data_IF_864174527031
#
_entry.id   IF_864174527031
#
_cell.length_a   1.000
_cell.length_b   1.000
_cell.length_c   1.000
_cell.angle_alpha   90.00
_cell.angle_beta   90.00
_cell.angle_gamma   90.00
#
_symmetry.space_group_name_H-M   'P 1'
#
loop_
_entity.id
_entity.type
_entity.pdbx_description
1 polymer ?
#
# COMPACT_ATOMS: atom_id res chain seq x y z
N UNK A 1 7.30 -7.55 5.68
CA UNK A 1 6.54 -8.42 5.08
C UNK A 1 6.24 -9.63 5.62
N UNK A 2 7.61 -10.64 5.32
CA UNK A 2 7.33 -12.10 5.64
C UNK A 2 7.31 -12.05 7.04
N UNK A 3 7.44 -11.60 7.99
CA UNK A 3 6.78 -11.67 8.97
C UNK A 3 5.41 -11.57 9.67
N UNK A 4 4.78 -10.34 9.14
CA UNK A 4 3.18 -10.41 8.89
C UNK A 4 2.42 -11.39 7.78
N UNK A 5 3.04 -12.03 7.33
CA UNK A 5 2.87 -13.20 6.37
C UNK A 5 2.97 -14.77 7.15
N UNK A 6 3.56 -14.74 8.30
CA UNK A 6 4.08 -15.71 9.52
C UNK A 6 2.68 -15.59 10.04
N UNK A 7 2.66 -14.41 10.63
CA UNK A 7 1.45 -14.29 11.80
C UNK A 7 -0.37 -13.87 11.33
N UNK A 8 -0.23 -13.99 10.20
CA UNK A 8 -1.47 -14.12 9.35
C UNK A 8 -1.52 -15.59 9.25
N UNK A 9 -0.57 -16.51 8.67
CA UNK A 9 -1.12 -18.05 8.49
C UNK A 9 -0.42 -18.77 9.71
N UNK A 10 -0.02 -18.47 11.11
CA UNK A 10 -0.02 -18.93 12.32
C UNK A 10 -1.37 -18.92 12.96
N UNK A 11 -2.66 -18.10 12.85
CA UNK A 11 -3.67 -18.54 13.28
C UNK A 11 -3.76 -17.57 14.50
N UNK A 12 -3.23 -16.91 14.81
CA UNK A 12 -2.58 -16.16 16.06
C UNK A 12 -3.63 -15.12 15.93
N UNK A 13 -4.54 -14.63 14.99
CA UNK A 13 -5.69 -13.60 15.27
C UNK A 13 -6.86 -14.01 14.87
N UNK A 14 -6.78 -15.33 14.89
CA UNK A 14 -8.35 -16.10 14.37
C UNK A 14 -8.43 -15.98 12.57
N UNK A 15 -9.76 -16.02 12.44
CA UNK A 15 -10.07 -15.67 11.24
C UNK A 15 -10.49 -14.37 10.70
N UNK A 16 -9.50 -14.35 9.42
CA UNK A 16 -10.01 -12.86 8.69
C UNK A 16 -10.49 -12.47 8.63
N UNK A 17 -11.37 -11.50 9.02
CA UNK A 17 -12.46 -10.74 8.64
C UNK A 17 -12.50 -9.33 8.42
N UNK A 18 -10.95 -8.59 8.60
CA UNK A 18 -11.52 -7.04 7.69
C UNK A 18 -9.93 -6.33 7.46
N UNK A 19 -9.51 -6.13 6.42
CA UNK A 19 -8.82 -5.46 6.03
C UNK A 19 -8.84 -3.66 6.06
N UNK A 20 -7.82 -3.23 6.80
CA UNK A 20 -7.79 -1.75 5.87
C UNK A 20 -6.51 -0.58 5.80
N UNK A 21 -6.33 0.12 4.88
CA UNK A 21 -5.07 0.64 4.54
C UNK A 21 -5.28 2.17 5.30
N UNK A 22 -4.39 2.86 5.89
CA UNK A 22 -4.51 4.39 5.96
C UNK A 22 -3.60 5.03 5.54
N UNK A 23 -3.24 5.41 4.73
CA UNK A 23 -2.01 6.45 4.43
C UNK A 23 -2.01 7.49 3.99
N UNK A 24 -1.45 8.27 4.38
CA UNK A 24 -1.60 9.88 4.93
C UNK A 24 0.01 10.50 5.32
N UNK A 25 0.57 11.67 3.77
CA UNK A 25 1.27 12.13 4.24
C UNK A 25 0.72 13.53 3.64
N UNK A 26 1.91 14.71 4.60
CA UNK A 26 1.99 15.93 3.95
C UNK A 26 2.55 16.58 2.44
N UNK A 27 2.06 17.49 2.07
CA UNK A 27 2.81 17.93 0.88
C UNK A 27 4.58 17.37 0.80
N UNK A 28 5.00 17.07 -0.17
CA UNK A 28 6.53 16.88 0.04
C UNK A 28 7.15 18.45 -0.57
N UNK A 29 8.01 18.56 -0.07
CA UNK A 29 8.78 19.65 0.04
C UNK A 29 9.24 20.26 -1.56
N UNK A 30 9.51 19.14 -1.61
CA UNK A 30 10.13 19.84 -3.09
C UNK A 30 9.12 19.65 -4.11
N UNK A 31 7.67 19.61 -4.09
CA UNK A 31 6.75 19.60 -4.94
C UNK A 31 6.18 20.95 -4.45
N UNK A 32 6.02 21.86 -3.09
CA UNK A 32 6.01 22.81 -2.62
C UNK A 32 7.17 23.82 -3.69
N UNK A 33 7.75 23.60 -3.27
CA UNK A 33 9.61 24.16 -4.03
C UNK A 33 9.43 24.86 -5.18
N UNK A 34 8.94 23.56 -6.33
CA UNK A 34 8.61 23.64 -7.64
C UNK A 34 7.78 24.17 -8.40
N UNK A 35 5.94 23.90 -7.25
CA UNK A 35 5.27 25.40 -7.63
C UNK A 35 5.80 26.71 -7.05
N UNK A 36 6.21 26.93 -6.31
CA UNK A 36 6.75 28.50 -5.70
C UNK A 36 7.54 29.33 -6.72
N UNK A 37 8.99 28.23 -7.19
CA UNK A 37 9.87 28.53 -8.00
C UNK A 37 9.38 28.60 -9.58
N UNK A 38 8.20 28.21 -9.67
CA UNK A 38 7.24 28.30 -10.78
C UNK A 38 8.13 26.80 -12.15
N UNK A 39 8.46 25.62 -11.19
CA UNK A 39 9.19 24.92 -11.97
C UNK A 39 8.41 23.48 -12.56
N UNK A 40 8.54 23.26 -13.65
CA UNK A 40 7.68 21.61 -14.07
C UNK A 40 7.39 20.75 -12.56
N UNK A 41 6.10 20.12 -12.52
CA UNK A 41 6.06 18.70 -11.63
C UNK A 41 6.18 17.86 -11.97
N UNK A 42 7.12 17.20 -11.12
CA UNK A 42 7.97 16.21 -10.96
C UNK A 42 6.16 14.72 -11.99
N UNK A 43 6.90 13.79 -12.93
CA UNK A 43 6.21 13.14 -13.74
C UNK A 43 5.15 12.67 -13.21
N UNK A 44 5.32 12.25 -11.94
CA UNK A 44 4.31 11.27 -11.30
C UNK A 44 3.49 12.17 -10.34
N UNK A 45 3.14 13.51 -10.72
CA UNK A 45 2.36 14.42 -10.68
C UNK A 45 1.62 14.92 -11.91
N UNK A 46 1.64 14.42 -13.14
CA UNK A 46 1.23 15.07 -14.39
C UNK A 46 0.38 13.64 -14.96
N UNK A 47 -0.99 14.00 -14.87
CA UNK A 47 -1.95 13.01 -15.16
C UNK A 47 -1.65 12.23 -16.36
N UNK A 48 -1.24 13.13 -17.28
CA UNK A 48 -1.14 12.62 -19.14
C UNK A 48 0.07 11.95 -19.09
N UNK A 49 0.76 11.75 -18.62
CA UNK A 49 2.04 11.16 -18.46
C UNK A 49 2.02 9.79 -17.14
N UNK A 50 1.61 10.07 -16.08
CA UNK A 50 1.73 9.03 -15.21
C UNK A 50 0.07 8.19 -15.13
N UNK A 51 -0.83 8.84 -15.77
CA UNK A 51 -1.69 7.79 -15.68
C UNK A 51 -2.90 8.79 -13.92
N UNK A 52 -2.45 9.24 -13.20
CA UNK A 52 -3.08 9.86 -12.17
C UNK A 52 -1.61 10.26 -10.99
N UNK A 53 -2.12 10.24 -9.94
CA UNK A 53 -1.11 11.51 -9.03
C UNK A 53 -0.30 9.85 -8.01
N UNK A 54 0.01 10.74 -6.90
CA UNK A 54 0.54 10.00 -6.05
C UNK A 54 -0.23 8.79 -5.46
N UNK A 55 -1.37 8.34 -5.94
CA UNK A 55 -1.71 7.05 -5.37
C UNK A 55 -1.57 6.11 -6.54
N UNK A 56 -1.24 6.57 -7.53
CA UNK A 56 -0.68 5.23 -8.25
C UNK A 56 0.72 4.88 -8.28
N UNK A 57 1.48 6.13 -7.40
CA UNK A 57 2.94 5.40 -7.18
C UNK A 57 2.96 4.92 -5.47
N UNK A 58 2.15 4.95 -4.94
CA UNK A 58 1.84 4.61 -3.44
C UNK A 58 1.17 3.44 -2.97
N UNK A 59 -0.04 3.19 -3.64
CA UNK A 59 -1.16 2.37 -3.15
C UNK A 59 -0.60 1.33 -3.88
N UNK A 60 -0.31 1.22 -4.80
CA UNK A 60 0.36 -0.33 -5.96
C UNK A 60 0.90 -1.18 -4.35
N UNK A 61 2.17 -0.56 -3.70
CA UNK A 61 2.77 -1.44 -3.13
C UNK A 61 1.64 -2.04 -1.39
N UNK A 62 1.06 -1.51 -1.43
CA UNK A 62 -0.05 -1.62 -0.20
C UNK A 62 -0.96 -2.98 -0.86
N UNK A 63 -1.74 -2.18 -1.92
CA UNK A 63 -2.43 -3.24 -2.42
C UNK A 63 -2.06 -4.67 -3.14
N UNK A 64 -0.76 -4.61 -3.70
CA UNK A 64 0.10 -5.90 -4.23
C UNK A 64 0.31 -6.61 -2.15
N UNK A 65 0.88 -5.81 -1.50
CA UNK A 65 0.83 -7.04 0.00
C UNK A 65 -0.29 -7.52 0.49
N UNK A 66 -1.57 -7.12 0.10
CA UNK A 66 -2.45 -7.25 0.42
C UNK A 66 -2.80 -9.03 -0.58
N UNK A 67 -3.10 -8.42 -1.82
CA UNK A 67 -3.60 -9.55 -2.97
C UNK A 67 -1.96 -10.48 -2.50
N UNK A 68 -0.98 -10.36 -2.46
CA UNK A 68 -0.35 -11.37 -2.20
C UNK A 68 -0.41 -12.19 -0.75
N UNK A 69 -1.05 -11.65 0.09
CA UNK A 69 -1.89 -12.45 1.51
C UNK A 69 -2.98 -12.80 1.17
N UNK A 70 -4.01 -12.42 1.12
CA UNK A 70 -5.32 -12.83 0.40
C UNK A 70 -5.79 -13.31 -0.81
N UNK A 71 -5.40 -13.11 -1.81
CA UNK A 71 -5.51 -13.40 -3.38
C UNK A 71 -6.10 -11.94 -4.12
N UNK A 72 -6.69 -12.55 -4.97
CA UNK A 72 -6.92 -11.40 -5.63
C UNK A 72 -7.93 -10.57 -5.96
N UNK A 73 -7.99 -9.13 -5.83
CA UNK A 73 -9.21 -8.09 -5.39
C UNK A 73 -10.03 -7.97 -7.02
N UNK A 74 -11.52 -8.57 -6.71
CA UNK A 74 -12.28 -8.53 -7.54
C UNK A 74 -13.46 -7.87 -7.58
N UNK A 75 -13.38 -6.99 -6.75
CA UNK A 75 -14.65 -5.69 -6.80
C UNK A 75 -13.60 -4.76 -5.77
N UNK A 76 -13.88 -3.73 -6.34
CA UNK A 76 -13.40 -2.43 -6.39
C UNK A 76 -14.15 -1.04 -6.61
N UNK A 77 -13.96 -0.19 -5.63
CA UNK A 77 -14.95 1.04 -6.13
C UNK A 77 -13.95 2.62 -4.97
N UNK A 78 -14.02 3.41 -5.70
CA UNK A 78 -13.38 4.93 -4.70
C UNK A 78 -14.00 5.97 -5.02
N UNK A 79 -13.51 7.39 -4.25
CA UNK A 79 -14.46 8.18 -4.33
C UNK A 79 -12.75 9.22 -4.22
N UNK A 80 -12.34 9.49 -5.39
CA UNK A 80 -11.03 10.45 -5.33
C UNK A 80 -11.86 12.07 -5.30
N UNK A 81 -10.46 12.41 -5.38
CA UNK A 81 -11.01 14.20 -5.47
C UNK A 81 -9.17 14.65 -5.46
N UNK A 82 -9.34 16.10 -6.21
CA UNK A 82 -8.38 17.23 -5.45
C UNK A 82 -8.87 18.38 -4.79
N UNK A 83 -8.19 18.28 -3.23
CA UNK A 83 -8.79 19.50 -2.08
C UNK A 83 -7.75 20.08 -2.26
N UNK A 84 -6.53 19.54 -1.98
CA UNK A 84 -5.00 20.47 -1.97
C UNK A 84 -5.11 21.50 -3.40
N UNK A 85 -5.26 21.37 -4.45
CA UNK A 85 -4.76 22.31 -5.34
C UNK A 85 -3.82 22.13 -5.72
N UNK A 86 -3.14 21.13 -5.22
CA UNK A 86 -1.33 21.65 -5.81
C UNK A 86 -1.00 21.32 -6.95
N UNK A 87 -1.63 20.46 -7.30
CA UNK A 87 -1.39 19.57 -9.14
C UNK A 87 -2.80 19.27 -9.59
N UNK A 88 -2.71 18.60 -10.83
CA UNK A 88 -4.47 19.20 -11.22
C UNK A 88 -4.25 16.68 -10.93
N UNK A 89 -3.67 16.15 -10.50
CA UNK A 89 -3.62 15.09 -10.03
C UNK A 89 -4.75 14.68 -8.95
N UNK A 90 -5.37 13.54 -8.59
CA UNK A 90 -6.58 13.26 -7.43
C UNK A 90 -5.30 13.55 -6.07
N UNK A 91 -5.75 13.90 -5.21
CA UNK A 91 -4.42 13.96 -3.75
C UNK A 91 -5.36 13.13 -2.60
N UNK A 92 -6.24 13.09 -2.75
CA UNK A 92 -7.52 12.43 -1.65
C UNK A 92 -8.30 11.56 -2.35
N UNK A 93 -8.30 9.90 -1.81
CA UNK A 93 -8.46 8.95 -2.27
C UNK A 93 -9.37 7.97 -1.05
N UNK A 94 -10.53 7.58 -1.43
CA UNK A 94 -11.17 6.78 -0.25
C UNK A 94 -11.83 5.46 -1.06
N UNK A 95 -11.74 4.84 -0.28
CA UNK A 95 -12.20 3.03 -1.41
C UNK A 95 -12.60 1.75 -0.86
N UNK A 96 -13.24 0.86 -1.38
CA UNK A 96 -13.39 0.02 -0.56
C UNK A 96 -13.20 -1.32 -1.62
N UNK A 97 -13.07 -2.36 -1.37
CA UNK A 97 -12.73 -3.18 -2.26
C UNK A 97 -13.22 -5.16 -1.33
N UNK A 98 -13.03 -6.02 -2.47
CA UNK A 98 -13.55 -7.47 -1.80
C UNK A 98 -12.23 -8.37 -2.86
N UNK A 99 -11.87 -9.09 -1.93
CA UNK A 99 -11.04 -10.22 -2.30
C UNK A 99 -11.92 -11.50 -2.56
N UNK A 100 -11.11 -12.34 -4.17
CA UNK A 100 -11.91 -13.47 -4.21
C UNK A 100 -12.58 -14.66 -3.80
N UNK A 101 -11.46 -14.43 -1.79
CA UNK A 101 -12.60 -14.98 -1.19
C UNK A 101 -13.74 -14.29 -0.03
N UNK A 102 -14.12 -13.24 -0.95
CA UNK A 102 -15.14 -12.57 0.05
C UNK A 102 -14.53 -11.60 1.08
N UNK A 103 -13.23 -11.51 1.47
CA UNK A 103 -12.97 -10.87 2.71
C UNK A 103 -12.74 -9.41 2.07
N UNK A 104 -13.69 -8.49 2.76
CA UNK A 104 -14.06 -7.09 2.64
C UNK A 104 -12.66 -6.44 3.11
N UNK A 105 -12.05 -5.04 2.51
CA UNK A 105 -11.14 -4.35 2.40
C UNK A 105 -11.69 -2.44 2.09
N UNK A 106 -10.97 -1.75 2.80
CA UNK A 106 -10.89 -0.19 2.73
C UNK A 106 -9.65 0.11 2.77
N UNK A 107 -9.73 1.12 1.93
CA UNK A 107 -8.34 2.10 2.15
C UNK A 107 -8.96 3.86 2.03
N UNK A 108 -7.59 4.94 2.80
CA UNK A 108 -7.95 6.03 2.48
C UNK A 108 -6.38 6.52 1.84
N UNK A 109 -6.32 7.25 1.35
CA UNK A 109 -5.15 8.11 0.69
C UNK A 109 -5.51 9.58 1.04
N UNK A 110 -4.54 9.82 1.42
CA UNK A 110 -4.25 11.52 1.67
C UNK A 110 -2.85 12.08 1.25
N UNK A 111 -2.38 12.80 -0.01
CA UNK A 111 -1.28 13.81 0.06
C UNK A 111 -0.77 14.91 0.12
N UNK A 112 -2.15 15.63 0.70
CA UNK A 112 -2.22 17.01 1.15
C UNK A 112 -2.48 17.08 2.64
N UNK A 113 -2.22 16.53 3.54
CA UNK A 113 -2.59 16.70 5.16
C UNK A 113 -1.65 17.14 5.62
N UNK A 114 -2.19 17.82 7.14
CA UNK A 114 -1.12 18.17 7.38
C UNK A 114 0.07 16.90 8.60
N UNK A 115 0.79 17.65 8.64
CA UNK A 115 1.83 16.90 9.59
C UNK A 115 1.57 15.57 10.54
N UNK A 116 0.98 16.58 11.24
CA UNK A 116 0.10 15.22 12.77
C UNK A 116 -0.73 14.62 12.29
N UNK A 117 -0.91 14.55 10.77
CA UNK A 117 -2.30 13.58 10.48
C UNK A 117 -1.51 12.64 9.96
N UNK A 118 -0.08 12.38 9.92
CA UNK A 118 0.41 11.71 9.01
C UNK A 118 0.60 10.21 9.57
N UNK A 119 0.72 8.95 8.80
CA UNK A 119 -0.16 7.90 9.10
C UNK A 119 0.57 7.12 7.67
N UNK A 120 1.49 5.74 8.27
CA UNK A 120 1.08 4.61 7.00
C UNK A 120 0.79 3.42 8.02
N UNK A 121 -0.12 2.32 8.01
CA UNK A 121 -0.85 1.74 8.22
C UNK A 121 -1.48 0.84 7.52
N UNK A 122 -1.58 -0.60 7.36
CA UNK A 122 -2.02 -1.37 7.10
C UNK A 122 -2.60 -2.19 8.50
N UNK A 123 -3.91 -2.40 8.75
CA UNK A 123 -4.52 -3.21 9.91
C UNK A 123 -5.03 -4.60 8.85
N UNK A 124 -4.87 -5.07 9.42
CA UNK A 124 -5.83 -6.53 9.33
C UNK A 124 -5.66 -7.25 10.48
N UNK A 125 -7.52 -7.33 10.53
CA UNK A 125 -8.76 -7.67 11.46
C UNK A 125 -9.11 -9.16 11.67
N UNK A 126 -8.69 -10.19 12.41
CA UNK A 126 -9.34 -11.11 12.88
C UNK A 126 -10.17 -11.27 13.79
N UNK A 127 -10.88 -12.75 14.06
CA UNK A 127 -11.64 -12.68 15.32
C UNK A 127 -10.84 -12.58 16.44
N UNK A 128 -9.83 -13.12 16.57
CA UNK A 128 -9.15 -13.24 17.84
C UNK A 128 -8.01 -12.19 18.41
N UNK A 129 -7.92 -11.11 17.45
CA UNK A 129 -7.06 -10.25 17.37
C UNK A 129 -6.76 -9.17 15.97
N UNK A 130 -5.34 -8.63 16.13
CA UNK A 130 -5.06 -7.53 14.54
C UNK A 130 -3.93 -7.52 14.83
N UNK A 131 -3.32 -6.87 13.26
CA UNK A 131 -2.12 -7.14 13.24
C UNK A 131 -1.91 -5.70 12.41
N UNK A 132 -0.85 -4.93 12.83
CA UNK A 132 -1.22 -3.49 12.05
C UNK A 132 0.61 -3.45 11.64
N UNK A 133 1.14 -2.49 10.43
CA UNK A 133 2.31 -2.52 10.06
C UNK A 133 2.61 -1.39 9.33
N UNK A 134 3.15 -0.91 9.19
CA UNK A 134 3.43 0.41 7.66
C UNK A 134 4.96 -0.02 6.54
N UNK A 135 4.25 0.09 5.54
CA UNK A 135 5.05 -0.24 4.67
C UNK A 135 5.93 0.27 4.13
N UNK A 136 6.20 1.84 4.79
CA UNK A 136 7.28 2.49 3.94
C UNK A 136 8.05 3.33 5.23
N UNK A 137 7.35 3.50 6.43
CA UNK A 137 8.14 4.06 7.59
C UNK A 137 8.60 2.96 8.42
N UNK A 138 8.08 1.80 8.31
CA UNK A 138 9.04 0.86 8.85
C UNK A 138 8.94 1.06 10.60
N UNK A 139 7.95 0.87 10.81
CA UNK A 139 7.44 0.86 12.96
C UNK A 139 7.37 -0.44 12.48
N UNK A 140 7.53 -0.40 14.07
CA UNK A 140 7.58 -2.29 14.46
C UNK A 140 6.04 -2.68 14.10
N UNK A 141 5.94 -4.04 13.78
CA UNK A 141 4.66 -4.43 13.79
C UNK A 141 3.92 -4.33 14.89
N UNK A 142 2.44 -4.42 14.96
CA UNK A 142 2.09 -4.28 16.18
C UNK A 142 1.10 -5.88 16.31
N UNK A 143 1.31 -6.59 17.07
CA UNK A 143 0.35 -7.34 16.84
C UNK A 143 -0.58 -7.44 18.25
N UNK A 144 -1.81 -7.68 18.41
CA UNK A 144 -2.92 -7.25 19.13
C UNK A 144 -3.72 -8.81 19.72
N UNK A 145 -3.91 -9.22 20.52
CA UNK A 145 -4.51 -10.45 20.89
C UNK A 145 -4.92 -10.16 22.23
N UNK A 146 -6.10 -11.42 22.65
CA UNK A 146 -6.46 -11.68 23.97
C UNK A 146 -5.45 -11.53 24.73
N UNK A 147 -4.16 -12.33 24.70
CA UNK A 147 -2.95 -12.31 25.32
C UNK A 147 -2.43 -10.88 25.46
N UNK A 148 -2.65 -9.99 24.72
CA UNK A 148 -1.93 -8.20 24.84
C UNK A 148 -1.66 -7.75 23.88
N UNK A 149 -0.69 -7.04 24.05
CA UNK A 149 -0.42 -6.18 22.27
C UNK A 149 1.19 -6.77 22.69
N UNK A 150 1.95 -6.83 21.52
CA UNK A 150 3.43 -7.19 21.13
C UNK A 150 3.61 -6.58 20.38
N UNK A 151 5.02 -5.32 19.92
CA UNK A 151 5.57 -4.73 19.35
C UNK A 151 7.30 -5.80 18.90
N UNK A 152 6.78 -5.80 17.85
CA UNK A 152 7.84 -6.42 16.70
C UNK A 152 8.78 -5.82 15.53
N UNK A 153 10.02 -5.68 16.50
CA UNK A 153 10.90 -4.93 15.36
C UNK A 153 11.77 -5.85 14.28
N UNK A 154 11.50 -5.75 12.78
CA UNK A 154 12.24 -6.27 11.99
C UNK A 154 13.22 -5.70 11.94
N UNK A 155 14.68 -6.27 11.26
CA UNK A 155 15.72 -5.07 10.92
C UNK A 155 15.07 -5.48 9.40
N UNK A 156 15.56 -3.69 8.85
CA UNK A 156 15.54 -4.05 7.20
C UNK A 156 16.77 -4.16 6.24
N UNK A 157 16.77 -4.49 5.48
CA UNK A 157 17.99 -4.89 4.65
C UNK A 157 18.58 -4.21 4.74
N UNK A 158 20.19 -3.83 4.46
CA UNK A 158 21.09 -2.99 3.98
C UNK A 158 20.74 -1.65 3.12
N UNK A 159 20.16 -2.25 1.78
CA UNK A 159 19.47 -1.56 0.80
C UNK A 159 18.21 -2.68 0.64
N UNK A 160 17.25 -1.63 -0.01
CA UNK A 160 15.24 -1.60 0.45
C UNK A 160 15.42 -2.97 -0.97
N UNK A 161 16.28 -2.73 -1.73
CA UNK A 161 15.81 -3.31 -3.29
C UNK A 161 16.45 -4.82 -3.04
N UNK A 162 17.58 -5.24 -2.35
CA UNK A 162 18.44 -5.78 -2.43
C UNK A 162 17.57 -7.34 -2.58
N UNK A 163 16.70 -7.92 -1.56
CA UNK A 163 16.06 -9.22 -1.64
C UNK A 163 15.33 -9.23 -2.80
N UNK A 164 14.49 -8.34 -3.70
CA UNK A 164 14.13 -8.43 -4.81
C UNK A 164 15.12 -8.90 -6.10
N UNK A 165 15.76 -7.75 -5.82
CA UNK A 165 17.13 -8.17 -7.26
C UNK A 165 17.83 -9.35 -6.63
N UNK A 166 18.25 -10.49 -5.71
CA UNK A 166 18.28 -11.00 -5.04
C UNK A 166 17.77 -12.56 -5.61
N UNK A 167 16.14 -12.22 -5.37
CA UNK A 167 15.08 -12.99 -6.04
C UNK A 167 15.07 -13.22 -7.38
N UNK A 168 15.13 -12.36 -8.13
CA UNK A 168 15.86 -11.79 -9.62
C UNK A 168 16.10 -12.59 -10.01
N UNK A 169 17.51 -12.55 -9.53
CA UNK A 169 18.69 -13.01 -10.27
C UNK A 169 18.76 -14.57 -10.32
N UNK A 170 18.28 -15.19 -9.09
CA UNK A 170 18.26 -16.77 -8.62
C UNK A 170 16.94 -17.29 -9.39
N UNK A 171 15.97 -16.49 -9.47
CA UNK A 171 15.05 -16.87 -11.26
C UNK A 171 16.00 -17.27 -12.25
N UNK A 172 16.51 -15.79 -12.89
CA UNK A 172 16.93 -16.45 -13.93
C UNK A 172 18.14 -17.02 -13.94
N UNK A 173 18.62 -17.62 -13.04
CA UNK A 173 19.88 -19.03 -12.94
C UNK A 173 19.26 -20.01 -12.69
N UNK A 174 17.58 -20.28 -12.64
CA UNK A 174 17.31 -21.32 -12.18
C UNK A 174 17.14 -21.91 -11.05
N UNK A 175 17.81 -21.05 -9.74
CA UNK A 175 17.94 -21.64 -8.26
C UNK A 175 16.39 -21.22 -7.55
N UNK A 176 15.49 -20.36 -7.97
CA UNK A 176 14.48 -20.35 -7.83
C UNK A 176 13.56 -19.65 -8.35
N UNK A 177 12.01 -19.08 -7.80
CA UNK A 177 10.97 -18.89 -8.64
C UNK A 177 10.91 -17.08 -8.50
N UNK A 178 10.42 -16.19 -9.31
CA UNK A 178 10.14 -14.87 -8.81
C UNK A 178 8.77 -14.88 -8.29
N UNK A 179 8.67 -14.02 -7.34
CA UNK A 179 7.61 -14.05 -6.88
C UNK A 179 6.71 -13.00 -7.27
N UNK A 180 7.01 -11.68 -7.55
CA UNK A 180 6.85 -10.40 -8.02
C UNK A 180 7.43 -10.42 -9.71
N UNK A 181 5.86 -10.79 -10.78
CA UNK A 181 6.37 -10.86 -11.98
C UNK A 181 4.93 -9.57 -12.65
N UNK A 182 5.30 -9.20 -13.80
CA UNK A 182 4.20 -8.39 -14.49
C UNK A 182 2.75 -9.34 -14.73
N UNK A 183 2.87 -10.58 -14.57
CA UNK A 183 1.73 -11.48 -14.52
C UNK A 183 0.55 -10.88 -12.76
N UNK A 184 1.63 -11.00 -11.61
CA UNK A 184 0.90 -10.95 -10.44
C UNK A 184 1.01 -9.65 -10.36
N UNK A 185 1.65 -8.56 -10.81
CA UNK A 185 1.59 -7.19 -10.39
C UNK A 185 -0.09 -6.63 -11.21
N UNK A 186 0.28 -7.30 -12.67
CA UNK A 186 -1.06 -6.04 -13.51
C UNK A 186 -2.59 -6.29 -12.66
N UNK A 187 -2.75 -7.14 -11.47
CA UNK A 187 -4.30 -7.07 -11.14
C UNK A 187 -4.64 -6.08 -10.29
N UNK A 188 -3.21 -5.56 -9.65
CA UNK A 188 -3.24 -4.14 -8.91
C UNK A 188 -3.60 -3.34 -9.80
N UNK A 189 -2.96 -3.03 -10.92
CA UNK A 189 -3.37 -1.39 -12.08
C UNK A 189 -4.56 -1.47 -12.07
N UNK A 190 -5.37 -3.01 -12.30
CA UNK A 190 -6.66 -3.22 -12.81
C UNK A 190 -7.45 -2.36 -11.27
N UNK A 191 -7.31 -2.67 -10.09
CA UNK A 191 -7.83 -2.04 -8.76
C UNK A 191 -7.88 -0.52 -8.42
N UNK A 192 -6.86 0.03 -9.09
CA UNK A 192 -6.40 1.31 -8.67
C UNK A 192 -7.04 1.79 -10.01
N UNK A 193 -7.34 1.78 -11.16
CA UNK A 193 -8.74 2.25 -12.37
C UNK A 193 -9.38 1.87 -11.93
N UNK A 194 -10.00 0.89 -10.91
CA UNK A 194 -11.62 0.89 -10.57
C UNK A 194 -11.57 1.60 -9.59
N UNK A 195 -10.50 1.86 -8.63
CA UNK A 195 -10.60 2.97 -7.18
C UNK A 195 -11.04 4.46 -8.63
N UNK A 196 -10.16 5.02 -9.01
CA UNK A 196 -10.41 6.07 -9.70
C UNK A 196 -11.60 6.13 -10.91
N UNK A 197 -12.21 4.84 -10.67
CA UNK A 197 -13.33 5.40 -12.20
C UNK A 197 -12.95 5.32 -13.39
N UNK A 198 -12.03 4.27 -14.00
CA UNK A 198 -11.34 4.62 -15.05
C UNK A 198 -12.01 3.21 -15.77
N UNK A 199 -12.15 2.70 -15.35
CA UNK A 199 -12.61 1.28 -15.62
C UNK A 199 -14.56 1.25 -15.26
#
# INVERSE_FOLDING_TARGET
FQKVRDIVNSGQIGKIINVQIRYTEPPRQADLDAIANHEPLPWRLQPDIAGGGYFYDMAQHQLDILQDLFGVILEARGICSNRGGLYKAEDSVSACFQFENGLPGSGSWCYVAHESAREDCIEIIGTEGQVSFSVFDYTPIRLQTTQGEERITVPNPPYVQYPIIKNVIEHLQGLGVCECTSVSATPVNWVMDRILGKL
#
